data_IF_370562216418
#
_entry.id   IF_370562216418
#
_cell.length_a   1.000
_cell.length_b   1.000
_cell.length_c   1.000
_cell.angle_alpha   90.00
_cell.angle_beta   90.00
_cell.angle_gamma   90.00
#
_symmetry.space_group_name_H-M   'P 1'
#
loop_
_entity.id
_entity.type
_entity.pdbx_description
1 polymer ?
#
# COMPACT_ATOMS: atom_id res chain seq x y z
N UNK A 1 -5.30 -7.17 -2.04
CA UNK A 1 -5.61 -7.60 -3.60
C UNK A 1 -6.15 -9.61 -3.69
N UNK A 2 -5.32 -9.80 -3.29
CA UNK A 2 -5.09 -11.67 -3.59
C UNK A 2 -6.47 -11.94 -2.28
N UNK A 3 -6.45 -11.49 -1.06
CA UNK A 3 -7.54 -12.02 -0.62
C UNK A 3 -8.96 -11.35 -1.51
N UNK A 4 -9.36 -10.32 -1.90
CA UNK A 4 -9.94 -9.46 -2.79
C UNK A 4 -10.24 -10.43 -3.88
N UNK A 5 -9.59 -11.28 -4.68
CA UNK A 5 -9.53 -12.23 -5.97
C UNK A 5 -9.76 -13.38 -5.12
N UNK A 6 -9.60 -13.58 -4.34
CA UNK A 6 -10.11 -15.03 -3.28
C UNK A 6 -8.91 -16.23 -3.74
N UNK A 7 -8.18 -15.70 -4.16
CA UNK A 7 -6.74 -16.66 -3.66
C UNK A 7 -6.47 -16.94 -2.42
N UNK A 8 -6.06 -18.05 -2.97
CA UNK A 8 -5.69 -19.18 -1.32
C UNK A 8 -3.95 -18.76 -0.90
N UNK A 9 -4.08 -18.35 -0.09
CA UNK A 9 -2.21 -18.10 0.36
C UNK A 9 -2.23 -18.40 1.60
N UNK A 10 -0.75 -18.43 2.29
CA UNK A 10 0.15 -18.44 3.67
C UNK A 10 0.07 -16.64 3.99
N UNK A 11 -0.12 -16.37 4.97
CA UNK A 11 0.54 -14.79 5.89
C UNK A 11 1.63 -15.57 6.53
N UNK A 12 3.19 -15.87 6.31
CA UNK A 12 3.79 -15.96 7.38
C UNK A 12 4.64 -14.45 7.95
N UNK A 13 4.48 -14.23 9.16
CA UNK A 13 5.27 -12.76 9.24
C UNK A 13 5.92 -13.39 9.25
N UNK A 14 6.89 -12.38 8.86
CA UNK A 14 8.53 -11.70 8.16
C UNK A 14 8.56 -10.87 9.00
N UNK A 15 9.89 -10.50 10.58
CA UNK A 15 10.28 -9.52 10.61
C UNK A 15 11.77 -9.39 10.17
N UNK A 16 12.51 -10.17 9.23
CA UNK A 16 13.61 -9.69 8.67
C UNK A 16 13.53 -9.38 7.31
N UNK A 17 13.84 -8.03 6.02
CA UNK A 17 14.01 -8.38 4.79
C UNK A 17 14.87 -9.10 4.29
N UNK A 18 15.77 -9.86 4.67
CA UNK A 18 16.88 -10.76 4.13
C UNK A 18 16.32 -12.11 3.38
N UNK A 19 14.86 -12.15 4.57
CA UNK A 19 13.95 -13.53 3.73
C UNK A 19 13.51 -12.89 2.29
N UNK A 20 13.76 -12.06 2.03
CA UNK A 20 12.85 -11.26 0.86
C UNK A 20 13.67 -11.22 -0.67
N UNK A 21 13.47 -11.19 -1.64
CA UNK A 21 14.01 -10.59 -2.69
C UNK A 21 14.66 -9.35 -2.51
N UNK A 22 15.76 -8.51 -2.60
CA UNK A 22 16.27 -7.69 -2.86
C UNK A 22 15.87 -6.98 -1.18
N UNK A 23 15.63 -7.74 -0.82
CA UNK A 23 15.73 -7.29 0.69
C UNK A 23 14.41 -6.43 0.76
N UNK A 24 13.13 -6.62 0.17
CA UNK A 24 12.40 -5.96 -0.02
C UNK A 24 10.60 -6.94 0.66
N UNK A 25 10.13 -6.22 1.57
CA UNK A 25 8.72 -6.87 1.92
C UNK A 25 7.37 -6.15 1.12
N UNK A 26 6.79 -6.92 1.38
CA UNK A 26 5.85 -8.24 0.92
C UNK A 26 6.97 -8.88 0.20
N UNK A 27 6.91 -9.90 -0.05
CA UNK A 27 7.39 -11.00 -1.02
C UNK A 27 6.41 -12.33 -0.97
N UNK A 28 6.34 -12.63 -2.32
CA UNK A 28 5.63 -14.17 -2.69
C UNK A 28 5.93 -15.14 -2.69
N UNK A 29 6.44 -16.20 -2.02
CA UNK A 29 6.93 -17.50 -2.24
C UNK A 29 5.73 -18.43 -2.77
N UNK A 30 6.16 -18.70 -4.11
CA UNK A 30 5.34 -19.73 -5.08
C UNK A 30 5.71 -21.48 -4.44
N UNK A 31 4.67 -22.39 -4.32
CA UNK A 31 5.03 -23.83 -3.91
C UNK A 31 6.02 -24.19 -4.92
N UNK A 32 6.65 -23.85 -5.79
CA UNK A 32 7.99 -24.20 -6.95
C UNK A 32 9.18 -23.59 -6.02
N UNK A 33 9.25 -23.00 -5.02
CA UNK A 33 10.35 -22.71 -4.79
C UNK A 33 10.80 -21.40 -4.89
N UNK A 34 9.93 -20.33 -5.92
CA UNK A 34 9.94 -19.57 -6.14
C UNK A 34 9.68 -18.14 -5.39
N UNK A 35 10.71 -17.20 -5.65
CA UNK A 35 10.55 -15.84 -4.93
C UNK A 35 10.14 -15.02 -5.04
N UNK A 36 8.93 -14.14 -5.74
CA UNK A 36 8.52 -12.61 -6.20
C UNK A 36 8.83 -11.62 -5.14
N UNK A 37 9.20 -11.01 -6.26
CA UNK A 37 9.29 -8.90 -5.46
C UNK A 37 8.23 -8.61 -5.44
N UNK A 38 7.74 -7.50 -4.58
CA UNK A 38 6.49 -6.23 -4.74
C UNK A 38 6.32 -6.32 -6.00
N UNK A 39 7.28 -5.67 -7.33
CA UNK A 39 6.44 -5.50 -8.35
C UNK A 39 6.52 -6.45 -9.66
N UNK A 40 6.71 -8.13 -8.80
CA UNK A 40 5.81 -9.13 -9.76
C UNK A 40 4.73 -9.18 -9.50
N UNK A 41 4.39 -9.42 -8.17
CA UNK A 41 3.36 -10.23 -7.37
C UNK A 41 2.04 -9.66 -7.81
N UNK A 42 2.04 -8.40 -8.96
CA UNK A 42 0.65 -7.99 -9.56
C UNK A 42 0.66 -8.66 -11.05
N UNK A 43 1.75 -8.57 -11.56
CA UNK A 43 1.79 -8.78 -13.02
C UNK A 43 0.97 -10.88 -12.66
N UNK A 44 2.47 -11.86 -11.64
CA UNK A 44 1.75 -12.98 -11.30
C UNK A 44 0.42 -12.93 -11.04
N UNK A 45 -0.39 -12.14 -10.42
CA UNK A 45 -2.29 -12.39 -10.10
C UNK A 45 -2.75 -11.74 -10.95
N UNK A 46 -2.12 -11.29 -12.26
CA UNK A 46 -3.38 -10.77 -13.40
C UNK A 46 -2.99 -12.06 -14.57
N UNK A 47 -1.93 -12.95 -14.24
CA UNK A 47 -1.75 -13.70 -14.78
C UNK A 47 -2.57 -15.51 -14.59
N UNK A 48 -2.63 -15.69 -12.94
CA UNK A 48 -3.56 -16.29 -12.52
C UNK A 48 -4.80 -16.39 -12.31
N UNK A 49 -5.42 -15.09 -12.43
CA UNK A 49 -6.66 -14.81 -12.80
C UNK A 49 -7.41 -14.19 -13.40
N UNK A 50 -6.78 -14.38 -14.94
CA UNK A 50 -7.27 -13.98 -16.13
C UNK A 50 -6.97 -15.92 -16.46
N UNK A 51 -7.82 -16.73 -15.77
CA UNK A 51 -8.65 -17.76 -16.61
C UNK A 51 -8.50 -17.60 -18.26
N UNK A 52 -8.17 -18.60 -18.64
CA UNK A 52 -8.20 -19.06 -20.33
C UNK A 52 -9.79 -19.25 -20.33
N UNK A 53 -10.23 -18.28 -20.72
CA UNK A 53 -11.80 -18.60 -21.26
C UNK A 53 -11.52 -19.63 -22.23
N UNK A 54 -12.55 -20.94 -22.28
CA UNK A 54 -12.62 -21.79 -22.54
C UNK A 54 -12.44 -21.91 -24.08
N UNK A 55 -11.61 -22.03 -25.08
CA UNK A 55 -11.99 -21.65 -26.20
C UNK A 55 -13.21 -22.43 -26.85
N UNK A 56 -14.80 -21.90 -26.31
CA UNK A 56 -15.57 -22.25 -27.53
C UNK A 56 -14.88 -22.62 -29.07
N UNK A 57 -15.00 -23.97 -28.85
CA UNK A 57 -14.68 -24.46 -30.28
C UNK A 57 -16.29 -24.46 -31.27
N UNK A 58 -16.61 -23.00 -31.94
CA UNK A 58 -17.62 -23.05 -32.59
C UNK A 58 -16.80 -23.40 -33.81
N UNK A 59 -17.43 -24.29 -34.10
CA UNK A 59 -17.22 -24.46 -35.85
C UNK A 59 -18.08 -24.08 -36.56
N UNK A 60 -16.56 -23.47 -37.66
CA UNK A 60 -16.77 -22.78 -38.45
C UNK A 60 -17.98 -22.75 -39.42
N UNK A 61 -18.96 -21.33 -39.08
CA UNK A 61 -19.84 -21.14 -40.23
C UNK A 61 -19.77 -19.73 -40.35
N UNK A 62 -19.19 -19.08 -41.38
CA UNK A 62 -19.13 -17.52 -41.91
C UNK A 62 -20.39 -16.82 -42.11
N UNK A 63 -20.21 -15.65 -41.35
CA UNK A 63 -21.27 -14.11 -41.64
C UNK A 63 -20.45 -13.29 -41.97
N UNK A 64 -20.39 -12.17 -42.67
CA UNK A 64 -19.52 -10.95 -42.35
C UNK A 64 -20.59 -10.06 -42.10
N UNK A 65 -19.99 -9.37 -40.83
CA UNK A 65 -20.65 -8.27 -40.17
C UNK A 65 -19.64 -7.70 -39.57
N UNK A 66 -19.70 -5.79 -39.07
CA UNK A 66 -19.12 -5.20 -38.79
C UNK A 66 -18.01 -4.91 -37.90
N UNK A 67 -16.47 -4.65 -37.95
CA UNK A 67 -15.83 -3.94 -37.04
C UNK A 67 -15.97 -2.81 -36.08
N UNK A 68 -15.87 -4.16 -34.98
CA UNK A 68 -16.34 -3.27 -33.83
C UNK A 68 -14.62 -3.22 -33.32
N UNK A 69 -14.43 -1.85 -33.22
CA UNK A 69 -13.20 -1.18 -32.82
C UNK A 69 -13.72 -1.21 -31.19
N UNK A 70 -12.06 -2.17 -30.46
CA UNK A 70 -11.97 -2.43 -29.37
C UNK A 70 -12.36 -1.24 -28.26
N UNK A 71 -13.17 -0.79 -27.36
CA UNK A 71 -13.68 -0.07 -26.43
C UNK A 71 -13.03 -0.06 -24.96
N UNK A 72 -11.53 -0.75 -25.18
CA UNK A 72 -11.28 -0.63 -23.98
C UNK A 72 -9.96 0.36 -23.33
N UNK A 73 -9.66 1.11 -24.40
CA UNK A 73 -8.49 2.43 -23.91
C UNK A 73 -8.52 3.35 -23.39
N UNK A 74 -9.70 4.05 -22.47
CA UNK A 74 -10.01 4.95 -22.01
C UNK A 74 -9.84 4.63 -20.21
N UNK A 75 -10.24 3.29 -19.86
CA UNK A 75 -10.41 3.63 -18.58
C UNK A 75 -9.21 3.26 -17.59
N UNK A 76 -8.11 2.75 -18.11
CA UNK A 76 -6.60 2.15 -18.09
C UNK A 76 -6.30 3.42 -17.60
N UNK A 77 -6.48 4.61 -18.59
CA UNK A 77 -5.19 5.94 -18.28
C UNK A 77 -5.44 6.75 -16.90
N UNK A 78 -7.30 6.97 -17.05
CA UNK A 78 -7.99 7.05 -15.47
C UNK A 78 -7.57 6.52 -14.52
N UNK A 79 -7.28 5.16 -14.22
CA UNK A 79 -6.88 4.25 -13.24
C UNK A 79 -5.35 4.60 -12.95
N UNK A 80 -4.56 4.28 -13.68
CA UNK A 80 -3.39 4.35 -13.66
C UNK A 80 -2.83 5.76 -13.17
N UNK A 81 -3.91 7.15 -13.57
CA UNK A 81 -3.66 8.35 -13.17
C UNK A 81 -3.88 8.45 -11.63
N UNK A 82 -4.95 7.29 -11.29
CA UNK A 82 -5.08 7.89 -9.65
C UNK A 82 -4.48 6.75 -8.59
N UNK A 83 -3.81 6.01 -9.41
CA UNK A 83 -2.76 5.08 -8.94
C UNK A 83 -1.72 5.80 -8.60
N UNK A 84 -1.40 6.74 -9.59
CA UNK A 84 0.21 7.24 -8.86
C UNK A 84 0.13 8.37 -8.46
N UNK A 85 -1.26 9.50 -8.51
CA UNK A 85 -1.93 10.55 -7.36
C UNK A 85 -2.07 9.47 -5.94
N UNK A 86 -2.10 8.13 -5.41
CA UNK A 86 -2.10 7.41 -4.26
C UNK A 86 -1.08 7.53 -4.31
N UNK A 87 -0.18 6.51 -4.71
CA UNK A 87 1.46 6.69 -4.74
C UNK A 87 2.44 7.92 -4.30
N UNK A 88 1.95 8.75 -5.49
CA UNK A 88 3.25 9.78 -4.95
C UNK A 88 2.57 11.01 -3.94
N UNK A 89 0.76 11.21 -3.22
CA UNK A 89 0.77 11.90 -2.57
C UNK A 89 -0.13 11.29 -1.30
N UNK A 90 -1.03 10.17 -1.47
CA UNK A 90 -1.22 9.85 -0.44
C UNK A 90 -0.40 9.02 0.71
N UNK A 91 0.51 7.54 -0.02
CA UNK A 91 1.11 7.36 0.20
C UNK A 91 2.84 7.81 0.71
N UNK A 92 3.08 8.34 0.56
CA UNK A 92 4.25 9.52 0.65
C UNK A 92 3.82 10.26 1.56
N UNK A 93 2.74 10.78 1.74
CA UNK A 93 2.34 11.60 2.86
C UNK A 93 1.85 10.80 4.25
N UNK A 94 1.68 9.63 4.55
CA UNK A 94 1.67 8.48 5.22
C UNK A 94 2.74 8.12 5.92
N UNK A 95 3.43 7.84 5.25
CA UNK A 95 5.02 6.88 5.49
C UNK A 95 5.66 8.13 5.58
N UNK A 96 5.64 9.49 5.45
CA UNK A 96 6.05 10.42 5.94
C UNK A 96 6.14 11.26 7.72
N UNK A 97 4.08 10.71 7.78
CA UNK A 97 3.85 10.97 8.71
C UNK A 97 4.05 10.07 10.19
N UNK A 98 4.35 8.16 9.37
CA UNK A 98 4.16 7.78 10.64
C UNK A 98 6.20 7.75 11.01
N UNK A 99 6.43 8.42 10.28
CA UNK A 99 8.26 8.11 10.61
C UNK A 99 8.97 9.64 10.69
N UNK A 100 8.34 10.52 10.55
CA UNK A 100 8.64 12.00 11.44
C UNK A 100 8.12 12.57 12.52
N UNK A 101 6.74 12.20 12.73
CA UNK A 101 6.21 12.01 13.86
C UNK A 101 6.73 11.08 15.44
N UNK A 102 7.48 11.70 16.16
CA UNK A 102 8.32 11.46 17.11
C UNK A 102 7.58 10.03 17.78
N UNK A 103 6.50 10.27 18.35
CA UNK A 103 5.08 10.01 18.97
C UNK A 103 4.92 8.58 18.18
N UNK A 104 4.38 8.65 16.87
CA UNK A 104 3.90 7.74 15.93
C UNK A 104 4.97 6.91 15.58
N UNK A 105 6.13 7.50 15.07
CA UNK A 105 7.03 6.40 14.98
C UNK A 105 7.42 5.48 16.18
N UNK A 106 8.16 6.20 17.11
CA UNK A 106 8.50 4.86 18.58
C UNK A 106 7.37 4.34 18.89
N UNK A 107 6.01 4.57 18.75
CA UNK A 107 5.10 4.15 19.46
C UNK A 107 3.91 3.27 18.76
N UNK A 108 4.41 3.50 17.32
CA UNK A 108 3.64 2.50 16.82
C UNK A 108 4.02 1.98 15.52
N UNK A 109 4.82 2.68 14.65
CA UNK A 109 5.47 2.47 13.65
C UNK A 109 6.64 1.27 13.81
N UNK A 110 7.53 1.62 14.47
CA UNK A 110 8.74 0.67 15.22
C UNK A 110 7.83 -0.47 15.77
N UNK A 111 7.26 -0.75 17.12
CA UNK A 111 6.67 -2.27 17.19
C UNK A 111 6.15 -3.02 16.32
N UNK A 112 5.96 -2.09 14.82
CA UNK A 112 4.42 -3.03 13.90
C UNK A 112 6.07 -3.82 13.23
N UNK A 113 6.99 -3.20 12.84
CA UNK A 113 8.14 -3.75 12.00
C UNK A 113 9.12 -4.84 12.81
N UNK A 114 9.50 -4.32 14.22
CA UNK A 114 10.40 -4.77 15.14
C UNK A 114 9.87 -5.12 16.65
N UNK A 115 8.38 -6.01 16.72
CA UNK A 115 7.67 -6.47 17.49
C UNK A 115 8.79 -7.53 18.72
N UNK A 116 9.83 -8.02 18.48
CA UNK A 116 10.68 -8.93 19.27
C UNK A 116 12.29 -7.82 19.51
N UNK A 117 12.49 -6.71 18.56
CA UNK A 117 13.93 -6.42 18.27
C UNK A 117 13.90 -5.45 20.07
N UNK A 118 15.59 -6.21 20.04
CA UNK A 118 16.58 -5.37 21.21
C UNK A 118 16.71 -3.83 20.72
N UNK A 119 16.81 -2.52 21.15
CA UNK A 119 16.98 -1.46 20.57
C UNK A 119 18.16 -1.22 19.71
N UNK A 120 19.40 -2.22 20.11
CA UNK A 120 20.81 -2.31 19.28
C UNK A 120 20.49 -2.79 18.07
N UNK A 121 19.02 -3.63 17.55
CA UNK A 121 19.33 -4.00 16.11
C UNK A 121 18.21 -3.58 15.41
N UNK A 122 17.64 -2.45 16.30
CA UNK A 122 16.28 -2.04 15.34
C UNK A 122 17.17 -0.94 14.13
N UNK A 123 18.02 -0.38 14.24
CA UNK A 123 18.45 0.91 13.33
C UNK A 123 19.00 0.92 12.23
N UNK A 124 19.52 -0.13 11.44
CA UNK A 124 20.24 0.02 10.11
C UNK A 124 18.99 -0.25 8.74
N UNK A 125 18.20 -1.41 9.47
CA UNK A 125 17.14 -1.77 8.91
C UNK A 125 16.06 -0.38 8.36
N UNK A 126 15.57 -0.78 9.23
CA UNK A 126 14.46 0.80 8.97
C UNK A 126 14.82 1.98 8.49
N UNK A 127 15.95 2.80 8.74
CA UNK A 127 16.45 3.41 7.86
C UNK A 127 16.75 3.02 6.63
N UNK A 128 17.26 1.77 6.26
CA UNK A 128 17.75 1.11 4.45
C UNK A 128 16.13 1.08 3.68
N UNK A 129 15.32 0.26 4.51
CA UNK A 129 14.17 0.09 4.14
C UNK A 129 13.42 1.43 3.39
N UNK A 130 13.39 1.97 4.49
CA UNK A 130 12.53 3.85 4.19
C UNK A 130 13.49 4.40 3.31
N UNK A 131 14.66 4.67 3.53
CA UNK A 131 15.63 5.44 1.92
C UNK A 131 15.22 4.75 0.66
N UNK A 132 15.17 3.45 1.33
CA UNK A 132 15.17 2.77 -0.71
C UNK A 132 13.56 2.77 -1.14
N UNK A 133 12.76 3.01 -0.37
CA UNK A 133 11.14 3.35 -0.40
C UNK A 133 11.18 4.88 -1.31
N UNK A 134 12.12 5.90 -0.58
CA UNK A 134 11.69 7.25 -0.62
C UNK A 134 12.65 7.62 -2.09
N UNK A 135 13.71 6.57 -1.91
CA UNK A 135 14.89 7.00 -3.43
C UNK A 135 13.31 6.46 -4.49
N UNK A 136 12.67 5.39 -4.29
CA UNK A 136 11.61 5.34 -5.54
C UNK A 136 10.30 6.63 -5.88
N UNK A 137 10.28 7.06 -4.79
CA UNK A 137 9.46 8.50 -5.09
C UNK A 137 9.89 9.69 -5.66
N UNK A 138 11.49 9.82 -5.59
CA UNK A 138 12.03 10.80 -6.18
C UNK A 138 13.07 10.61 -6.88
N UNK A 139 12.92 11.77 -7.86
CA UNK A 139 13.72 10.98 -9.44
C UNK A 139 14.98 12.22 -8.86
N UNK A 140 15.55 12.54 -7.65
CA UNK A 140 16.61 12.99 -7.22
C UNK A 140 17.85 12.20 -7.47
N UNK A 141 18.65 12.47 -8.43
CA UNK A 141 20.14 11.49 -8.75
C UNK A 141 21.36 11.43 -7.21
N UNK A 142 20.99 12.11 -6.45
CA UNK A 142 21.79 12.65 -5.17
C UNK A 142 21.55 11.94 -3.93
N UNK A 143 21.05 10.71 -4.17
CA UNK A 143 20.91 9.98 -3.32
C UNK A 143 21.12 8.40 -3.69
N UNK A 144 22.70 8.42 -3.77
CA UNK A 144 23.48 7.44 -3.87
C UNK A 144 22.86 6.39 -2.71
N UNK A 145 23.22 5.31 -2.95
CA UNK A 145 23.21 4.31 -1.76
C UNK A 145 24.16 4.05 -0.69
N UNK A 146 23.68 4.44 0.46
CA UNK A 146 24.68 4.40 1.16
C UNK A 146 25.45 3.30 1.81
N UNK A 147 25.94 2.57 0.86
CA UNK A 147 26.28 1.24 0.97
C UNK A 147 28.15 1.80 1.45
N UNK A 148 28.39 3.20 1.26
CA UNK A 148 29.60 3.55 2.33
C UNK A 148 30.07 4.11 3.38
N UNK A 149 28.92 4.46 4.43
CA UNK A 149 29.12 4.87 5.84
C UNK A 149 29.01 3.26 6.71
N UNK A 150 30.02 2.88 6.26
CA UNK A 150 30.42 1.80 7.26
C UNK A 150 31.34 2.57 9.00
N UNK A 151 30.98 3.52 9.48
CA UNK A 151 31.45 4.21 10.71
C UNK A 151 30.44 4.99 11.20
N UNK A 152 28.91 4.82 11.22
CA UNK A 152 28.52 5.74 12.34
C UNK A 152 28.34 4.63 13.53
N UNK A 153 28.21 5.69 14.54
CA UNK A 153 28.24 5.27 15.76
C UNK A 153 27.22 4.24 15.88
N UNK A 154 27.17 3.25 16.31
CA UNK A 154 26.01 2.47 16.84
C UNK A 154 24.73 3.12 18.14
N UNK A 155 23.96 3.77 17.42
CA UNK A 155 22.95 4.35 18.56
C UNK A 155 22.58 3.48 19.04
N UNK A 156 22.57 3.84 20.54
CA UNK A 156 22.53 3.30 22.07
C UNK A 156 20.68 3.48 22.62
N UNK A 157 20.17 4.38 21.94
CA UNK A 157 19.01 4.64 22.01
C UNK A 157 17.62 5.13 20.90
N UNK A 158 16.38 4.71 21.28
CA UNK A 158 15.40 4.98 20.24
C UNK A 158 15.79 6.29 19.80
N UNK A 159 15.83 7.19 20.44
CA UNK A 159 16.15 8.85 20.15
C UNK A 159 17.24 8.94 19.07
N UNK A 160 18.09 8.56 19.53
CA UNK A 160 19.84 8.02 18.54
C UNK A 160 19.00 7.68 17.16
N UNK A 161 18.43 6.58 17.28
CA UNK A 161 17.78 5.90 15.87
C UNK A 161 17.43 6.50 15.18
N UNK A 162 16.10 7.55 15.77
CA UNK A 162 15.26 8.63 15.21
C UNK A 162 16.27 9.63 14.40
N UNK A 163 16.93 10.36 15.05
CA UNK A 163 18.14 11.42 15.25
C UNK A 163 18.52 10.85 13.57
N UNK A 164 19.58 9.43 13.76
CA UNK A 164 20.66 8.85 12.55
C UNK A 164 19.21 8.57 11.45
N UNK A 165 18.02 8.19 11.45
CA UNK A 165 17.45 8.03 10.35
C UNK A 165 16.84 9.20 9.90
N UNK A 166 16.38 10.36 10.61
CA UNK A 166 15.97 11.58 10.20
C UNK A 166 17.18 12.45 9.78
N UNK A 167 18.31 12.12 9.47
CA UNK A 167 19.82 12.71 9.27
C UNK A 167 20.05 12.42 7.68
N UNK A 168 19.29 11.28 7.32
CA UNK A 168 19.46 10.45 6.51
C UNK A 168 18.88 10.93 5.02
N UNK A 169 17.70 11.85 5.26
CA UNK A 169 16.69 12.09 4.63
C UNK A 169 17.11 13.44 3.72
N UNK A 170 16.45 13.68 2.79
CA UNK A 170 16.20 14.71 2.35
C UNK A 170 15.43 15.93 3.27
N UNK A 171 15.65 17.13 3.28
CA UNK A 171 15.49 18.05 4.06
C UNK A 171 14.05 18.21 4.04
N UNK A 172 13.01 18.11 4.84
CA UNK A 172 12.12 17.43 5.74
C UNK A 172 11.04 18.63 4.11
N UNK A 173 9.94 17.91 3.59
CA UNK A 173 9.02 19.15 3.34
C UNK A 173 9.00 19.99 4.13
N UNK A 174 9.39 21.45 3.69
CA UNK A 174 9.20 22.74 4.30
C UNK A 174 7.73 22.70 5.25
N UNK A 175 6.89 21.92 4.77
CA UNK A 175 5.63 22.54 4.95
C UNK A 175 4.80 20.97 5.00
N UNK A 176 4.43 20.34 6.06
CA UNK A 176 3.94 18.62 6.47
C UNK A 176 2.01 19.29 6.34
N UNK A 177 1.93 20.31 6.41
CA UNK A 177 0.26 20.63 6.36
C UNK A 177 -0.03 20.80 4.81
N UNK A 178 0.72 21.05 4.18
CA UNK A 178 0.79 21.24 2.33
C UNK A 178 0.80 19.82 2.21
N UNK A 179 1.52 18.84 2.21
CA UNK A 179 1.97 17.65 2.25
C UNK A 179 0.28 17.01 2.74
N UNK A 180 -0.40 17.48 3.74
CA UNK A 180 -1.59 16.38 4.03
C UNK A 180 -2.30 16.72 3.63
N UNK A 181 -2.61 18.50 2.88
CA UNK A 181 -3.60 18.80 2.04
C UNK A 181 -3.54 18.30 0.55
N UNK A 182 -2.56 18.14 0.08
CA UNK A 182 -2.52 17.65 -1.57
C UNK A 182 -2.69 15.93 -1.01
N UNK A 183 -2.73 15.20 0.27
CA UNK A 183 -3.10 13.72 0.13
C UNK A 183 -4.92 14.07 0.15
N UNK A 184 -5.15 14.93 1.13
CA UNK A 184 -6.90 15.44 1.43
C UNK A 184 -7.45 15.67 -0.08
N UNK A 185 -6.58 16.44 -0.84
CA UNK A 185 -7.36 16.75 -1.95
C UNK A 185 -7.46 15.74 -2.86
N UNK A 186 -6.42 14.39 -2.66
CA UNK A 186 -6.31 13.06 -3.74
C UNK A 186 -7.63 12.35 -3.52
N UNK A 187 -7.94 12.36 -2.01
CA UNK A 187 -8.62 11.29 -1.81
C UNK A 187 -10.67 12.04 -1.56
N UNK A 188 -10.50 13.62 -1.60
CA UNK A 188 -11.81 14.47 -2.07
C UNK A 188 -12.08 14.00 -3.41
N UNK A 189 -11.28 14.25 -4.50
CA UNK A 189 -11.46 13.76 -5.52
C UNK A 189 -11.36 12.62 -6.06
N UNK A 190 -11.04 11.63 -5.06
CA UNK A 190 -11.15 10.37 -5.51
C UNK A 190 -13.55 10.02 -4.55
N UNK A 191 -13.32 10.70 -4.19
CA UNK A 191 -14.51 10.34 -2.84
C UNK A 191 -16.19 10.94 -4.33
N UNK A 192 -15.28 12.26 -4.63
CA UNK A 192 -16.70 12.89 -4.94
C UNK A 192 -16.71 12.32 -6.82
N UNK A 193 -15.26 11.71 -7.33
CA UNK A 193 -15.62 11.00 -8.62
C UNK A 193 -16.35 9.90 -8.65
N UNK A 194 -15.94 8.69 -7.49
CA UNK A 194 -16.65 7.82 -7.36
C UNK A 194 -17.37 7.01 -6.54
N UNK A 195 -17.71 7.56 -5.66
CA UNK A 195 -18.91 7.94 -4.68
C UNK A 195 -20.29 8.76 -4.39
N UNK A 196 -20.00 10.09 -5.12
CA UNK A 196 -20.87 11.11 -5.17
C UNK A 196 -21.79 10.66 -5.96
N UNK A 197 -21.08 10.12 -7.31
CA UNK A 197 -21.55 9.94 -8.82
C UNK A 197 -22.13 9.00 -8.93
N UNK A 198 -22.30 8.01 -7.77
CA UNK A 198 -23.14 6.33 -7.51
C UNK A 198 -24.48 6.37 -6.33
N UNK A 199 -25.47 6.11 -7.55
CA UNK A 199 -26.52 5.26 -6.46
C UNK A 199 -26.97 3.97 -6.51
N UNK A 200 -25.71 3.11 -5.68
CA UNK A 200 -25.90 2.00 -6.19
C UNK A 200 -24.82 1.26 -5.24
N UNK A 201 -24.51 0.05 -4.53
CA UNK A 201 -23.94 -0.48 -3.45
C UNK A 201 -22.97 -1.58 -4.58
N UNK A 202 -21.82 -0.46 -5.79
CA UNK A 202 -20.79 -1.38 -5.84
C UNK A 202 -19.93 -1.00 -4.84
N UNK A 203 -19.15 -1.85 -4.59
CA UNK A 203 -18.22 -2.08 -3.60
C UNK A 203 -16.48 -1.40 -4.05
N UNK A 204 -16.59 -1.57 -5.26
CA UNK A 204 -15.53 -1.45 -6.06
C UNK A 204 -15.46 -0.25 -7.32
N UNK A 205 -14.16 0.69 -7.19
CA UNK A 205 -14.32 2.04 -8.20
C UNK A 205 -14.04 1.87 -9.50
N UNK A 206 -13.82 0.05 -9.60
CA UNK A 206 -13.87 -0.17 -11.53
C UNK A 206 -15.58 -0.46 -11.56
N UNK A 207 -16.62 0.13 -11.83
CA UNK A 207 -17.89 -0.26 -11.80
C UNK A 207 -17.86 -1.74 -12.65
N UNK A 208 -17.08 -2.27 -13.76
CA UNK A 208 -17.32 -2.99 -14.44
C UNK A 208 -16.73 -4.56 -14.33
N UNK A 209 -15.27 -4.30 -12.88
CA UNK A 209 -14.57 -5.73 -12.80
C UNK A 209 -14.77 -5.53 -11.16
N UNK A 210 -14.12 -6.88 -10.28
CA UNK A 210 -14.08 -7.19 -9.53
C UNK A 210 -12.92 -5.90 -8.73
N UNK A 211 -12.60 -5.93 -7.24
CA UNK A 211 -11.41 -5.67 -6.77
C UNK A 211 -10.17 -5.46 -7.16
N UNK A 212 -10.09 -4.36 -7.49
CA UNK A 212 -8.62 -3.59 -8.58
C UNK A 212 -7.73 -3.29 -7.96
N UNK A 213 -6.03 -3.55 -8.19
CA UNK A 213 -5.46 -2.65 -7.61
C UNK A 213 -5.38 -1.51 -6.74
N UNK A 214 -5.85 -0.73 -7.78
CA UNK A 214 -6.14 0.81 -6.67
C UNK A 214 -7.20 1.03 -5.62
N UNK A 215 -8.51 -0.46 -5.84
CA UNK A 215 -9.27 -0.31 -4.48
C UNK A 215 -8.23 -1.24 -3.59
N UNK A 216 -7.03 -2.24 -3.50
CA UNK A 216 -6.60 -2.75 -2.74
C UNK A 216 -5.73 -1.54 -2.35
N UNK A 217 -5.26 -0.94 -2.70
CA UNK A 217 -4.03 0.15 -2.10
C UNK A 217 -4.27 1.36 -1.67
N UNK A 218 -5.62 1.56 -2.35
CA UNK A 218 -6.95 2.84 -1.42
C UNK A 218 -7.32 2.37 -0.14
N UNK A 219 -7.74 1.00 -0.20
CA UNK A 219 -7.71 0.35 1.27
C UNK A 219 -6.85 0.34 1.77
N UNK A 220 -5.67 -0.12 1.78
CA UNK A 220 -4.57 -0.02 2.58
C UNK A 220 -4.23 1.49 3.14
N UNK A 221 -4.19 2.32 2.47
CA UNK A 221 -4.42 3.86 2.86
C UNK A 221 -4.73 3.89 4.17
N UNK A 222 -6.39 4.04 3.74
CA UNK A 222 -7.43 4.59 4.78
C UNK A 222 -7.18 3.31 5.75
N UNK A 223 -7.39 2.75 5.37
CA UNK A 223 -7.15 1.53 6.79
C UNK A 223 -6.22 2.17 7.69
N UNK A 224 -4.97 2.19 7.23
CA UNK A 224 -3.77 2.84 7.90
C UNK A 224 -4.07 3.77 8.55
N UNK A 225 -4.65 5.17 7.77
CA UNK A 225 -4.63 6.48 8.37
C UNK A 225 -5.63 6.33 9.44
N UNK A 226 -6.61 5.43 9.17
CA UNK A 226 -8.18 5.86 10.26
C UNK A 226 -7.80 4.78 11.36
N UNK A 227 -6.57 3.91 11.46
CA UNK A 227 -5.66 3.49 12.77
C UNK A 227 -5.04 3.69 13.23
N UNK A 228 -4.19 4.48 12.92
CA UNK A 228 -3.38 5.50 13.53
C UNK A 228 -3.77 6.21 15.01
N UNK A 229 -2.68 6.03 15.67
CA UNK A 229 -3.01 6.39 17.74
C UNK A 229 -3.09 7.68 17.19
N UNK A 230 -4.22 8.08 18.10
CA UNK A 230 -4.96 9.66 18.24
C UNK A 230 -4.14 10.27 18.45
N UNK A 231 -2.84 11.00 17.79
CA UNK A 231 -2.39 11.85 17.98
C UNK A 231 -3.24 13.20 17.69
N UNK A 232 -3.54 13.64 19.09
CA UNK A 232 -4.54 14.65 19.39
C UNK A 232 -4.45 16.04 18.26
N UNK A 233 -3.58 16.56 17.64
CA UNK A 233 -3.51 17.97 16.76
C UNK A 233 -4.31 17.49 16.02
N UNK A 234 -4.98 19.08 15.77
CA UNK A 234 -6.02 19.41 15.06
C UNK A 234 -5.49 19.79 13.48
N UNK A 235 -5.80 19.38 12.43
CA UNK A 235 -5.40 18.94 11.49
C UNK A 235 -4.66 18.05 10.83
N UNK A 236 -4.41 16.92 11.70
CA UNK A 236 -3.75 15.48 11.45
C UNK A 236 -4.60 14.71 10.40
N UNK A 237 -3.91 14.25 9.18
CA UNK A 237 -4.40 13.34 8.29
C UNK A 237 -5.74 12.86 8.20
N UNK A 238 -5.37 12.00 9.69
CA UNK A 238 -7.03 11.04 10.23
C UNK A 238 -8.01 11.91 10.72
N UNK A 239 -7.84 12.76 11.13
CA UNK A 239 -9.17 13.91 11.18
C UNK A 239 -9.87 14.47 10.29
N UNK A 240 -8.70 14.72 8.93
CA UNK A 240 -9.33 14.78 7.94
C UNK A 240 -9.81 14.06 6.87
N UNK A 241 -9.47 12.87 6.87
CA UNK A 241 -10.16 11.79 6.51
C UNK A 241 -11.15 11.38 7.03
N UNK A 242 -11.57 11.42 8.12
CA UNK A 242 -12.58 11.28 8.71
C UNK A 242 -13.73 11.96 8.76
N UNK A 243 -13.47 13.12 7.94
CA UNK A 243 -14.65 13.70 7.36
C UNK A 243 -14.76 13.40 5.74
N UNK A 244 -14.39 12.43 5.45
CA UNK A 244 -14.71 11.36 4.29
C UNK A 244 -15.91 10.74 4.39
N UNK A 245 -16.90 10.86 4.40
CA UNK A 245 -17.88 9.91 5.32
C UNK A 245 -18.08 8.60 4.46
N UNK A 246 -18.06 8.70 2.74
CA UNK A 246 -18.28 7.56 1.64
C UNK A 246 -16.72 7.15 2.07
N UNK A 247 -15.63 7.24 1.85
CA UNK A 247 -14.50 6.85 2.06
C UNK A 247 -14.81 5.91 3.17
N UNK A 248 -14.93 6.83 4.71
CA UNK A 248 -14.94 5.40 5.94
C UNK A 248 -15.64 4.68 6.22
N UNK A 249 -17.29 4.82 4.81
CA UNK A 249 -18.02 3.56 5.11
C UNK A 249 -17.17 2.30 4.06
N UNK A 250 -17.13 3.10 3.16
CA UNK A 250 -16.50 2.06 1.94
C UNK A 250 -15.20 1.11 2.73
N UNK A 251 -14.33 1.77 3.37
CA UNK A 251 -13.12 1.86 3.89
C UNK A 251 -13.94 0.26 5.28
N UNK A 252 -14.66 0.77 5.75
CA UNK A 252 -15.70 -0.35 7.03
C UNK A 252 -16.20 -1.19 6.11
N UNK A 253 -16.96 -1.35 4.69
CA UNK A 253 -17.82 -2.40 4.02
C UNK A 253 -16.51 -3.58 3.72
N UNK A 254 -15.57 -2.87 3.18
CA UNK A 254 -14.26 -3.89 2.62
C UNK A 254 -13.85 -4.51 3.72
N UNK A 255 -13.36 -3.70 4.61
CA UNK A 255 -12.96 -4.83 5.71
C UNK A 255 -13.67 -5.80 6.41
N UNK A 256 -15.21 -5.49 6.88
CA UNK A 256 -16.12 -6.70 6.92
C UNK A 256 -16.56 -7.82 6.10
N UNK A 257 -16.08 -7.24 4.88
CA UNK A 257 -16.32 -8.19 3.79
C UNK A 257 -15.27 -9.04 3.53
N UNK A 258 -14.05 -8.73 3.69
CA UNK A 258 -12.87 -9.73 3.65
C UNK A 258 -11.89 -9.67 4.61
N UNK A 259 -12.08 -8.93 5.77
CA UNK A 259 -10.67 -8.94 6.79
C UNK A 259 -11.36 -9.44 8.31
N UNK A 260 -12.72 -9.06 8.52
CA UNK A 260 -13.30 -9.51 9.49
C UNK A 260 -13.49 -11.01 10.04
N UNK A 261 -13.08 -11.23 11.02
CA UNK A 261 -12.70 -12.67 11.37
C UNK A 261 -14.24 -12.87 10.94
N UNK A 262 -13.98 -13.90 10.10
CA UNK A 262 -15.16 -14.75 9.43
C UNK A 262 -15.49 -15.86 11.15
N UNK A 263 -16.72 -15.94 11.97
CA UNK A 263 -16.96 -16.84 12.87
C UNK A 263 -16.72 -18.21 12.24
N UNK A 264 -17.19 -18.70 11.04
CA UNK A 264 -16.47 -19.95 10.56
C UNK A 264 -15.43 -20.04 9.77
N UNK A 265 -14.77 -18.90 9.58
CA UNK A 265 -12.90 -18.97 8.91
C UNK A 265 -12.03 -19.27 10.50
N UNK A 266 -12.05 -20.21 11.08
CA UNK A 266 -10.81 -20.03 12.40
C UNK A 266 -9.49 -20.63 11.09
N UNK A 267 -9.00 -19.80 10.37
CA UNK A 267 -7.83 -19.89 10.11
C UNK A 267 -7.11 -18.55 10.03
N UNK A 268 -6.71 -17.86 10.76
CA UNK A 268 -6.13 -16.90 10.88
C UNK A 268 -5.43 -16.44 12.33
N UNK A 269 -4.22 -17.47 12.37
CA UNK A 269 -2.82 -17.63 13.92
C UNK A 269 -3.63 -17.03 14.60
N UNK A 270 -3.28 -18.35 15.93
CA UNK A 270 -3.04 -18.08 17.12
C UNK A 270 -2.08 -16.79 17.51
N UNK A 271 -2.75 -16.27 18.51
CA UNK A 271 -1.34 -15.32 18.77
C UNK A 271 0.20 -15.98 19.60
N UNK A 272 1.38 -15.40 19.12
CA UNK A 272 2.67 -15.75 20.05
C UNK A 272 2.30 -14.67 20.70
#
# INVERSE_FOLDING_TARGET
MMLFLKIEFDVKPVSSPDCAPDAQIPALHLPDGQLLKPTEIVAWIHQHTSAPQPKKMETAEEEQAPENQPRVSVQSGEVNTWMMALEHKVRYALIYILQRTEPLFSQYTLPLYYPKATASEQTPFLSRLLNRWMASYHPYPSLQPLSNQAHAPKPNSLQSVWASASSLWPAPPQDLDKLVAEAIDVLESIEQRFFLSQSGSVLWLSKTGGPSWLDATLFACLHIILHLPFSSAPGSLRVKVEKLDQLCQWEKAVFRSYLAPNPDSVRFYSPF
#
